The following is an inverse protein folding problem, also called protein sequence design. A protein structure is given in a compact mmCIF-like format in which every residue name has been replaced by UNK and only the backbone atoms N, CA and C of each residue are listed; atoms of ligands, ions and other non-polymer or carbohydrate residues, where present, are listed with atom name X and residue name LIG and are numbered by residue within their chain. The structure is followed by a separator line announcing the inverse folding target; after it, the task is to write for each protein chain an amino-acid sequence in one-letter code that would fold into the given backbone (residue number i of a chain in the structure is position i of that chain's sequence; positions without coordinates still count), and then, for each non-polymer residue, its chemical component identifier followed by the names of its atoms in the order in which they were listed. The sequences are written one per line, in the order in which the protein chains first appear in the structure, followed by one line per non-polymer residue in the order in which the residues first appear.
data_IF_804336928995
#
_entry.id   IF_804336928995
#
_cell.length_a   1.000
_cell.length_b   1.000
_cell.length_c   1.000
_cell.angle_alpha   90.00
_cell.angle_beta   90.00
_cell.angle_gamma   90.00
#
_symmetry.space_group_name_H-M   'P 1'
#
loop_
_entity.id
_entity.type
_entity.pdbx_description
1 polymer ?
#
# COMPACT_ATOMS: atom_id res chain seq x y z
N UNK A 1 -15.98 -3.32 -6.95
CA UNK A 1 -15.45 -1.86 -6.67
C UNK A 1 -16.28 -0.92 -7.33
N UNK A 2 -16.83 0.29 -7.35
CA UNK A 2 -17.43 1.30 -8.20
C UNK A 2 -16.76 1.45 -9.52
N UNK A 3 -17.77 2.09 -10.12
CA UNK A 3 -17.01 2.36 -11.80
C UNK A 3 -17.74 3.70 -12.26
N UNK A 4 -18.42 3.45 -13.11
CA UNK A 4 -19.41 5.03 -13.69
C UNK A 4 -21.17 4.05 -13.85
N UNK A 5 -22.29 5.17 -13.04
CA UNK A 5 -23.41 4.19 -12.95
C UNK A 5 -24.04 4.80 -14.58
N UNK A 6 -23.49 5.57 -15.09
CA UNK A 6 -23.81 5.63 -16.77
C UNK A 6 -23.39 4.45 -17.61
N UNK A 7 -22.28 3.65 -17.64
CA UNK A 7 -21.73 2.85 -18.27
C UNK A 7 -22.60 1.33 -18.05
N UNK A 8 -23.80 1.41 -18.39
CA UNK A 8 -24.54 0.28 -18.60
C UNK A 8 -24.59 -0.89 -19.49
N UNK A 9 -23.98 -0.41 -20.52
CA UNK A 9 -23.65 -1.66 -21.88
C UNK A 9 -22.21 -1.96 -21.48
N UNK A 10 -21.46 -2.60 -22.36
CA UNK A 10 -20.05 -2.70 -22.69
C UNK A 10 -20.07 -1.89 -24.20
N UNK A 11 -20.94 -1.54 -25.15
CA UNK A 11 -20.79 -0.54 -26.16
C UNK A 11 -21.05 0.99 -25.25
N UNK A 12 -21.44 1.01 -24.34
CA UNK A 12 -21.64 2.39 -23.89
C UNK A 12 -20.38 3.21 -23.46
N UNK A 13 -20.13 4.56 -24.31
CA UNK A 13 -18.79 5.04 -23.15
C UNK A 13 -18.80 5.37 -21.84
N UNK A 14 -17.88 5.21 -21.54
CA UNK A 14 -17.46 5.12 -19.74
C UNK A 14 -16.37 6.55 -19.64
N UNK A 15 -17.30 7.06 -18.52
CA UNK A 15 -16.54 8.12 -17.50
C UNK A 15 -15.56 7.37 -16.95
N UNK A 16 -14.00 8.05 -16.82
CA UNK A 16 -12.97 7.57 -16.47
C UNK A 16 -12.69 8.57 -15.34
N UNK A 17 -13.24 10.11 -14.37
CA UNK A 17 -13.25 10.78 -13.55
C UNK A 17 -14.14 9.77 -12.26
N UNK A 18 -13.80 9.83 -11.12
CA UNK A 18 -14.41 8.82 -10.13
C UNK A 18 -14.55 7.30 -10.44
N UNK A 19 -14.26 6.68 -11.24
CA UNK A 19 -13.88 5.63 -11.47
C UNK A 19 -12.78 5.08 -10.84
N UNK A 20 -12.65 4.43 -9.40
CA UNK A 20 -12.40 3.93 -8.82
C UNK A 20 -11.23 2.58 -9.63
N UNK A 21 -11.75 1.71 -10.54
CA UNK A 21 -10.97 0.39 -10.82
C UNK A 21 -10.01 1.58 -11.60
N UNK A 22 -10.11 2.55 -12.47
CA UNK A 22 -8.72 3.01 -13.11
C UNK A 22 -7.79 4.54 -11.90
N UNK A 23 -8.42 4.68 -11.13
CA UNK A 23 -7.52 5.27 -10.00
C UNK A 23 -6.81 3.91 -9.29
N UNK A 24 -7.21 3.06 -9.36
CA UNK A 24 -6.65 2.25 -8.92
C UNK A 24 -5.18 1.38 -9.68
N UNK A 25 -5.66 0.89 -10.93
CA UNK A 25 -4.91 0.71 -12.02
C UNK A 25 -3.94 1.57 -12.50
N UNK A 26 -3.89 2.78 -12.31
CA UNK A 26 -3.42 3.86 -12.38
C UNK A 26 -1.76 4.19 -11.09
N UNK A 27 -2.53 3.53 -9.82
CA UNK A 27 -1.66 3.52 -8.73
C UNK A 27 -0.41 2.28 -9.03
N UNK A 28 -1.34 1.29 -9.03
CA UNK A 28 -0.94 0.05 -8.99
C UNK A 28 -0.40 -1.26 -9.99
N UNK A 29 -1.45 -0.37 -11.33
CA UNK A 29 -0.26 -1.32 -12.65
C UNK A 29 0.90 -1.15 -13.19
N UNK A 30 1.49 -1.56 -13.31
CA UNK A 30 2.92 -1.93 -13.97
C UNK A 30 3.02 -1.04 -15.14
N UNK A 31 2.26 -1.96 -16.13
CA UNK A 31 2.04 -1.38 -17.28
C UNK A 31 1.43 0.13 -17.58
N UNK A 32 2.00 1.24 -17.90
CA UNK A 32 1.17 2.28 -17.92
C UNK A 32 0.59 2.35 -19.19
N UNK A 33 1.10 2.07 -20.61
CA UNK A 33 0.79 2.14 -22.07
C UNK A 33 -0.32 1.44 -21.75
N UNK A 34 -0.53 -0.41 -21.55
CA UNK A 34 -1.82 -0.64 -21.00
C UNK A 34 -3.14 0.12 -20.41
N UNK A 35 -2.35 0.71 -19.88
CA UNK A 35 -3.88 1.09 -18.57
C UNK A 35 -4.43 2.15 -19.66
N UNK A 36 -3.39 3.11 -20.21
CA UNK A 36 -3.43 4.78 -21.05
C UNK A 36 -4.74 3.74 -22.46
N UNK A 37 -4.42 2.48 -23.07
CA UNK A 37 -5.26 2.15 -23.86
C UNK A 37 -6.13 1.45 -23.43
N UNK A 38 -6.56 1.00 -22.12
CA UNK A 38 -7.53 0.80 -21.90
C UNK A 38 -8.82 2.09 -21.63
N UNK A 39 -8.08 3.16 -20.79
CA UNK A 39 -8.70 4.43 -20.82
C UNK A 39 -9.58 4.80 -22.12
N UNK A 40 -8.64 4.67 -23.63
CA UNK A 40 -9.39 5.36 -24.07
C UNK A 40 -10.16 4.36 -24.84
N UNK A 41 -10.26 2.50 -24.85
CA UNK A 41 -11.37 2.19 -24.94
C UNK A 41 -12.16 1.86 -24.42
N UNK A 42 -12.33 2.65 -23.17
CA UNK A 42 -13.57 2.31 -21.95
C UNK A 42 -13.96 3.90 -22.05
N UNK A 43 -13.55 4.56 -22.92
CA UNK A 43 -13.97 6.27 -23.31
C UNK A 43 -14.79 6.03 -24.27
N UNK A 44 -14.05 5.43 -25.43
CA UNK A 44 -14.90 5.26 -26.50
C UNK A 44 -16.08 4.04 -26.70
N UNK A 45 -16.64 3.35 -25.49
CA UNK A 45 -17.36 2.16 -25.65
C UNK A 45 -16.30 1.11 -26.13
N UNK A 46 -16.82 -0.17 -25.91
CA UNK A 46 -16.43 -1.53 -26.28
C UNK A 46 -15.50 -2.17 -24.85
N UNK A 47 -15.26 -1.76 -23.85
CA UNK A 47 -14.57 -2.26 -23.03
C UNK A 47 -15.59 -2.40 -21.87
N UNK A 48 -15.66 -3.93 -21.12
CA UNK A 48 -16.93 -3.85 -19.94
C UNK A 48 -16.17 -3.90 -18.75
N UNK A 49 -16.54 -3.19 -17.79
CA UNK A 49 -16.47 -3.26 -16.63
C UNK A 49 -15.61 -4.54 -15.86
N UNK A 50 -16.07 -5.57 -15.84
CA UNK A 50 -15.80 -7.04 -15.56
C UNK A 50 -14.11 -7.20 -16.34
N UNK A 51 -14.31 -6.48 -17.73
CA UNK A 51 -12.51 -6.60 -18.00
C UNK A 51 -11.38 -5.55 -17.41
N UNK A 52 -11.83 -4.53 -17.31
CA UNK A 52 -11.30 -3.40 -16.34
C UNK A 52 -11.16 -4.11 -15.19
N UNK A 53 -12.02 -5.06 -14.04
CA UNK A 53 -12.03 -5.27 -12.56
C UNK A 53 -10.83 -6.51 -12.76
N UNK A 54 -11.05 -7.22 -13.41
CA UNK A 54 -10.09 -8.30 -14.39
C UNK A 54 -8.67 -8.47 -13.89
N UNK A 55 -8.40 -7.16 -14.82
CA UNK A 55 -7.10 -6.67 -15.15
C UNK A 55 -6.68 -6.14 -13.59
N UNK A 56 -7.29 -5.11 -13.08
CA UNK A 56 -7.38 -4.72 -11.56
C UNK A 56 -7.12 -5.86 -11.00
N UNK A 57 -7.68 -6.98 -10.43
CA UNK A 57 -7.61 -8.25 -9.71
C UNK A 57 -5.78 -8.87 -9.83
N UNK A 58 -6.08 -9.42 -10.94
CA UNK A 58 -4.67 -10.12 -11.43
C UNK A 58 -3.66 -8.73 -11.08
N UNK A 59 -3.06 -7.25 -11.11
CA UNK A 59 -2.75 -6.48 -10.68
C UNK A 59 -1.91 -6.80 -9.38
N UNK A 60 -3.76 -6.60 -8.41
CA UNK A 60 -3.15 -6.72 -7.19
C UNK A 60 -2.88 -7.97 -6.42
N UNK A 61 -3.42 -8.52 -6.95
CA UNK A 61 -2.83 -10.43 -6.22
C UNK A 61 -1.63 -10.34 -6.65
N UNK A 62 -0.72 -9.58 -7.70
CA UNK A 62 0.72 -9.94 -8.06
C UNK A 62 1.33 -9.17 -7.09
N UNK A 63 0.76 -7.92 -6.85
CA UNK A 63 1.67 -6.86 -6.04
C UNK A 63 1.81 -7.50 -4.70
N UNK A 64 -0.10 -7.88 -4.05
CA UNK A 64 0.29 -8.04 -2.63
C UNK A 64 0.59 -9.49 -2.34
N UNK A 65 0.99 -10.94 -3.73
CA UNK A 65 1.47 -12.05 -3.21
C UNK A 65 2.87 -11.83 -2.22
N UNK A 66 4.01 -11.09 -2.64
CA UNK A 66 5.12 -11.20 -1.83
C UNK A 66 4.72 -10.74 -0.40
N UNK A 67 4.20 -10.11 -0.18
CA UNK A 67 3.61 -9.41 1.00
C UNK A 67 3.05 -10.20 1.76
N UNK A 68 1.77 -11.17 1.55
CA UNK A 68 1.38 -12.27 1.79
C UNK A 68 2.25 -13.54 2.40
N UNK A 69 3.23 -13.35 1.27
CA UNK A 69 4.00 -15.10 1.44
C UNK A 69 5.24 -14.05 3.11
N UNK A 70 5.48 -13.08 2.98
CA UNK A 70 6.67 -12.63 3.86
C UNK A 70 5.80 -12.82 5.41
N UNK A 71 4.53 -12.29 5.16
CA UNK A 71 3.59 -11.68 6.57
C UNK A 71 3.20 -13.37 6.90
N UNK A 72 3.04 -14.32 6.53
CA UNK A 72 3.21 -16.08 6.47
C UNK A 72 3.83 -15.98 7.41
N UNK A 73 5.43 -16.16 6.82
CA UNK A 73 6.69 -16.27 7.34
C UNK A 73 6.74 -15.78 8.92
N UNK A 74 5.84 -14.72 9.24
CA UNK A 74 6.59 -14.09 10.69
C UNK A 74 4.89 -14.04 11.32
N UNK A 75 4.49 -14.56 11.12
CA UNK A 75 3.14 -15.28 11.61
C UNK A 75 3.08 -16.77 11.72
N UNK A 76 3.82 -17.33 11.16
CA UNK A 76 4.13 -18.98 11.62
C UNK A 76 5.24 -18.92 13.14
N UNK A 77 6.19 -18.47 12.68
CA UNK A 77 7.03 -18.15 14.22
C UNK A 77 6.71 -16.81 14.92
N UNK A 78 5.71 -16.99 16.27
CA UNK A 78 5.59 -15.54 16.86
C UNK A 78 6.26 -15.67 17.55
N UNK A 79 7.45 -16.39 18.36
CA UNK A 79 8.81 -16.28 18.34
C UNK A 79 9.61 -15.19 18.27
N UNK A 80 9.88 -15.94 16.69
CA UNK A 80 10.52 -14.59 16.15
C UNK A 80 10.38 -13.36 15.70
N UNK A 81 8.88 -13.04 15.60
CA UNK A 81 8.32 -11.97 15.31
C UNK A 81 8.27 -11.03 16.44
N UNK A 82 7.95 -11.99 17.89
CA UNK A 82 8.49 -10.88 18.91
C UNK A 82 9.75 -10.18 19.68
N UNK A 83 10.55 -11.11 19.04
CA UNK A 83 12.25 -10.98 19.14
C UNK A 83 12.46 -9.62 17.78
N UNK A 84 11.73 -9.77 16.66
CA UNK A 84 11.90 -8.64 16.12
C UNK A 84 11.52 -7.36 16.45
N UNK A 85 10.42 -7.42 17.21
CA UNK A 85 10.30 -6.08 17.68
C UNK A 85 10.56 -5.75 18.98
N UNK A 86 11.24 -6.67 19.36
CA UNK A 86 12.01 -6.45 20.81
C UNK A 86 13.30 -5.50 20.15
N UNK A 87 13.75 -6.37 19.31
CA UNK A 87 15.05 -5.45 18.88
C UNK A 87 15.06 -4.48 18.30
N UNK A 88 13.89 -3.83 17.54
CA UNK A 88 12.99 -2.72 16.87
C UNK A 88 13.21 -1.84 18.11
N UNK A 89 12.35 -2.01 19.22
CA UNK A 89 12.28 -1.34 20.38
C UNK A 89 13.61 -0.92 21.10
N UNK A 90 14.23 -1.95 21.21
CA UNK A 90 15.65 -1.56 22.07
C UNK A 90 16.48 -0.58 21.32
N UNK A 91 16.74 -0.84 19.65
CA UNK A 91 17.48 0.20 18.59
C UNK A 91 16.96 1.62 19.16
N UNK A 92 15.64 1.95 18.86
CA UNK A 92 15.15 3.23 19.33
C UNK A 92 15.07 3.85 20.62
N UNK A 93 14.95 3.08 21.67
CA UNK A 93 15.36 3.28 22.95
C UNK A 93 17.20 3.76 22.97
N UNK A 94 17.43 2.83 22.37
CA UNK A 94 19.10 3.97 22.32
C UNK A 94 18.98 5.10 22.44
N UNK A 95 18.64 5.09 20.98
CA UNK A 95 18.62 6.83 20.26
C UNK A 95 17.57 8.00 20.88
N UNK A 96 16.46 6.78 21.77
CA UNK A 96 15.75 7.68 22.15
C UNK A 96 16.63 8.52 23.70
N UNK A 97 16.79 7.46 24.65
CA UNK A 97 18.04 7.73 25.99
C UNK A 97 18.94 9.14 25.50
N UNK A 98 19.97 8.79 24.38
CA UNK A 98 20.77 9.82 24.31
C UNK A 98 20.07 10.82 23.60
N UNK A 99 18.79 11.42 23.35
CA UNK A 99 18.09 12.93 22.89
C UNK A 99 17.62 13.18 23.89
N UNK A 100 16.97 12.40 24.96
CA UNK A 100 16.70 12.20 26.36
C UNK A 100 17.27 13.18 27.44
N UNK A 101 18.87 12.54 27.23
CA UNK A 101 20.19 12.91 27.77
C UNK A 101 20.16 14.48 27.83
N UNK A 102 20.40 14.87 26.50
CA UNK A 102 20.80 16.03 25.70
C UNK A 102 19.58 17.10 26.14
N UNK A 103 18.30 16.76 26.06
CA UNK A 103 17.28 17.80 26.65
C UNK A 103 17.27 17.96 27.66
N UNK A 104 17.50 16.68 29.10
CA UNK A 104 17.99 16.72 30.40
C UNK A 104 18.77 18.23 30.71
N UNK A 105 20.36 17.90 29.93
CA UNK A 105 21.45 18.85 30.06
C UNK A 105 20.82 20.30 29.28
N UNK A 106 20.32 20.35 28.60
CA UNK A 106 20.00 21.59 28.00
C UNK A 106 19.07 22.28 29.27
N UNK A 107 18.22 21.84 29.64
CA UNK A 107 17.20 22.21 30.37
C UNK A 107 17.68 22.22 32.26
N UNK A 108 18.55 21.82 32.36
CA UNK A 108 19.12 21.92 33.66
C UNK A 108 18.49 20.58 34.56
N UNK A 109 17.93 19.58 34.11
CA UNK A 109 17.17 18.81 34.69
C UNK A 109 18.29 17.59 35.32
N UNK A 110 18.27 16.86 36.47
CA UNK A 110 19.10 15.43 36.88
C UNK A 110 19.41 15.01 35.73
N UNK A 111 20.05 14.53 35.49
CA UNK A 111 20.25 13.06 35.11
C UNK A 111 20.68 12.27 35.49
N UNK A 112 20.35 11.41 36.44
CA UNK A 112 20.74 10.50 37.59
C UNK A 112 20.50 9.20 36.70
N UNK A 113 21.49 8.26 36.90
CA UNK A 113 21.63 7.13 36.23
C UNK A 113 21.90 6.86 35.00
N UNK A 114 23.24 6.79 35.06
CA UNK A 114 24.12 6.13 34.49
C UNK A 114 24.43 4.55 34.54
N UNK A 115 23.46 3.44 34.29
CA UNK A 115 24.33 2.00 34.23
C UNK A 115 24.86 1.58 32.91
#
# INVERSE_FOLDING_TARGET
IYTDPNHLKISDPGKIEGNVVFTWLDAFHPDKAKVAAMKVHYQQGGLGDRVCKNELETCLQELIAPIRERRATFIADKGMLMELLKKGSERAHEVTQKTLQEVKRGLGLPTLFQV
#
